data_IF_284158797323
#
_entry.id   IF_284158797323
#
_cell.length_a   1.000
_cell.length_b   1.000
_cell.length_c   1.000
_cell.angle_alpha   90.00
_cell.angle_beta   90.00
_cell.angle_gamma   90.00
#
_symmetry.space_group_name_H-M   'P 1'
#
loop_
_entity.id
_entity.type
_entity.pdbx_description
1 polymer ?
#
# COMPACT_ATOMS: atom_id res chain seq x y z
N UNK A 1 12.70 -6.18 19.94
CA UNK A 1 11.86 -4.79 18.05
C UNK A 1 10.62 -5.07 18.08
N UNK A 2 10.04 -3.84 18.08
CA UNK A 2 8.39 -3.81 17.47
C UNK A 2 7.78 -4.46 15.82
N UNK A 3 7.42 -4.38 16.01
CA UNK A 3 6.67 -4.93 14.43
C UNK A 3 7.10 -4.27 13.54
N UNK A 4 6.59 -3.01 13.67
CA UNK A 4 7.47 -1.90 12.88
C UNK A 4 8.59 -1.67 12.70
N UNK A 5 9.61 -1.46 13.55
CA UNK A 5 10.76 -1.82 13.73
C UNK A 5 11.41 -3.05 12.80
N UNK A 6 10.90 -4.18 12.84
CA UNK A 6 10.93 -5.55 12.49
C UNK A 6 10.57 -5.78 10.88
N UNK A 7 9.70 -4.62 10.10
CA UNK A 7 8.94 -4.46 9.27
C UNK A 7 10.22 -3.37 8.21
N UNK A 8 10.63 -2.67 8.74
CA UNK A 8 11.38 -1.53 8.63
C UNK A 8 12.40 -2.43 7.91
N UNK A 9 13.09 -3.29 9.40
CA UNK A 9 14.51 -3.58 8.49
C UNK A 9 14.17 -5.00 7.94
N UNK A 10 13.44 -5.23 7.77
CA UNK A 10 13.18 -6.59 6.29
C UNK A 10 13.11 -6.27 5.20
N UNK A 11 12.74 -4.69 5.11
CA UNK A 11 12.85 -3.74 4.11
C UNK A 11 13.53 -2.94 3.50
N UNK A 12 14.70 -2.97 4.53
CA UNK A 12 15.48 -1.76 3.95
C UNK A 12 14.85 -0.77 4.14
N UNK A 13 14.29 0.07 5.10
CA UNK A 13 13.58 1.34 5.58
C UNK A 13 12.19 1.48 5.32
N UNK A 14 11.63 0.50 4.65
CA UNK A 14 10.52 -0.03 4.06
C UNK A 14 9.12 0.93 4.70
N UNK A 15 9.60 1.23 6.00
CA UNK A 15 8.29 1.53 6.67
C UNK A 15 8.02 3.24 5.98
N UNK A 16 9.12 3.95 5.59
CA UNK A 16 9.16 5.26 5.41
C UNK A 16 8.40 5.12 4.37
N UNK A 17 8.52 4.78 3.39
CA UNK A 17 8.12 4.43 1.94
C UNK A 17 6.54 4.10 2.22
N UNK A 18 6.18 3.03 2.90
CA UNK A 18 4.59 2.79 2.92
C UNK A 18 3.81 3.91 3.76
N UNK A 19 4.11 4.36 5.17
CA UNK A 19 4.27 5.64 5.31
C UNK A 19 3.58 6.84 3.88
N UNK A 20 4.47 6.94 3.48
CA UNK A 20 4.70 8.37 2.64
C UNK A 20 3.44 8.22 1.77
N UNK A 21 3.24 6.62 1.44
CA UNK A 21 1.85 6.31 0.14
C UNK A 21 0.78 6.44 1.20
N UNK A 22 0.57 5.76 2.05
CA UNK A 22 -0.56 5.95 3.26
C UNK A 22 -0.65 7.69 3.03
N UNK A 23 0.26 8.38 3.82
CA UNK A 23 -0.04 9.70 3.67
C UNK A 23 -0.47 10.23 2.59
N UNK A 24 -0.18 9.55 1.04
CA UNK A 24 -0.37 10.48 -0.02
C UNK A 24 -1.87 10.19 -0.57
N UNK A 25 -2.51 9.15 -0.18
CA UNK A 25 -3.70 8.44 -0.46
C UNK A 25 -4.82 9.11 0.38
N UNK A 26 -4.50 9.52 1.68
CA UNK A 26 -5.43 10.07 2.53
C UNK A 26 -5.58 11.29 2.75
N UNK A 27 -4.56 12.05 2.75
CA UNK A 27 -4.16 13.34 2.12
C UNK A 27 -4.90 13.88 0.83
N UNK A 28 -5.22 12.91 -0.11
CA UNK A 28 -5.72 13.20 -1.55
C UNK A 28 -6.97 12.89 -1.55
N UNK A 29 -7.77 12.31 -0.39
CA UNK A 29 -9.08 11.84 -0.07
C UNK A 29 -9.55 10.98 -0.77
N UNK A 30 -8.38 9.77 -1.15
CA UNK A 30 -8.38 8.94 -1.84
C UNK A 30 -8.87 7.64 -1.34
N UNK A 31 -10.20 7.08 -1.49
CA UNK A 31 -10.40 5.43 -1.09
C UNK A 31 -9.76 5.00 -1.28
N UNK A 32 -9.02 3.94 -0.26
CA UNK A 32 -7.85 2.93 -0.76
C UNK A 32 -7.98 1.82 0.36
N UNK A 33 -7.77 0.60 -0.02
CA UNK A 33 -7.51 -0.29 0.56
C UNK A 33 -6.09 -1.11 0.25
N UNK A 34 -5.64 -1.77 1.39
CA UNK A 34 -4.36 -2.60 0.99
C UNK A 34 -4.85 -4.42 1.19
N UNK A 35 -4.78 -4.78 0.00
CA UNK A 35 -4.68 -6.46 -0.43
C UNK A 35 -3.73 -7.32 -0.38
N UNK A 36 -3.94 -8.04 -0.71
CA UNK A 36 -3.05 -9.61 -1.00
C UNK A 36 -2.02 -9.99 0.47
N UNK A 37 -1.27 -10.02 0.62
CA UNK A 37 -0.04 -10.61 1.91
C UNK A 37 -0.32 -9.81 2.75
N UNK A 38 0.28 -8.29 3.10
CA UNK A 38 -0.04 -7.23 3.46
C UNK A 38 -1.37 -6.88 4.59
N UNK A 39 -2.87 -7.14 3.52
CA UNK A 39 -3.73 -7.16 4.17
C UNK A 39 -4.06 -8.16 4.93
N UNK A 40 -3.79 -9.60 4.68
CA UNK A 40 -4.09 -10.72 5.89
C UNK A 40 -3.17 -10.39 6.79
N UNK A 41 -2.64 -9.95 6.91
CA UNK A 41 -1.21 -9.52 8.30
C UNK A 41 -2.33 -9.09 9.26
N UNK A 42 -3.19 -8.15 9.30
CA UNK A 42 -4.65 -7.59 10.12
C UNK A 42 -4.87 -9.20 10.82
N UNK A 43 -5.68 -10.31 10.21
CA UNK A 43 -6.19 -11.08 10.59
C UNK A 43 -5.15 -12.65 10.97
N UNK A 44 -3.78 -11.94 11.04
CA UNK A 44 -2.87 -13.94 11.05
C UNK A 44 -2.77 -13.67 12.59
N UNK A 45 -2.35 -14.93 12.99
CA UNK A 45 -2.00 -14.98 14.55
C UNK A 45 -0.53 -14.55 14.29
N UNK A 46 0.36 -14.84 13.70
CA UNK A 46 2.05 -14.94 13.28
C UNK A 46 2.05 -13.82 12.19
N UNK A 47 2.79 -12.76 12.11
CA UNK A 47 2.74 -12.01 11.04
C UNK A 47 3.78 -12.64 10.01
N UNK A 48 3.11 -12.72 8.51
CA UNK A 48 3.30 -12.91 7.47
C UNK A 48 4.64 -12.23 6.83
N UNK A 49 6.10 -12.47 6.39
CA UNK A 49 7.13 -11.85 6.35
C UNK A 49 6.74 -11.98 4.49
N UNK A 50 6.13 -10.21 3.92
CA UNK A 50 6.30 -9.49 2.85
C UNK A 50 7.17 -8.24 2.94
N UNK A 51 7.78 -8.58 1.43
CA UNK A 51 8.44 -7.14 0.81
C UNK A 51 7.60 -6.71 0.04
N UNK A 52 5.98 -6.70 -0.31
CA UNK A 52 4.92 -6.17 -1.19
C UNK A 52 3.81 -5.55 -0.66
N UNK A 53 3.49 -4.56 -0.16
CA UNK A 53 2.41 -3.84 -0.73
C UNK A 53 1.60 -3.59 -1.50
N UNK A 54 0.62 -4.67 -1.60
CA UNK A 54 -0.67 -4.27 -2.54
C UNK A 54 -1.43 -3.58 -2.26
N UNK A 55 -2.15 -3.14 -2.55
CA UNK A 55 -3.32 -1.89 -2.85
C UNK A 55 -4.23 -1.62 -4.03
N UNK A 56 -4.95 -1.11 -3.49
CA UNK A 56 -6.65 -0.77 -4.63
C UNK A 56 -6.92 0.39 -4.55
N UNK A 57 -7.21 1.19 -5.62
CA UNK A 57 -8.03 2.55 -5.01
C UNK A 57 -9.59 2.48 -5.88
N UNK A 58 -9.95 3.20 -5.76
CA UNK A 58 -11.49 4.10 -6.65
C UNK A 58 -11.06 3.85 -7.86
N UNK A 59 -11.94 3.40 -8.94
CA UNK A 59 -11.52 2.92 -10.30
C UNK A 59 -11.21 4.65 -10.98
N UNK A 60 -11.64 5.51 -10.32
CA UNK A 60 -12.21 7.21 -10.83
C UNK A 60 -10.90 7.99 -10.38
N UNK A 61 -10.30 7.14 -9.40
CA UNK A 61 -9.35 7.58 -8.42
C UNK A 61 -7.74 7.29 -8.64
N UNK A 62 -7.53 6.05 -9.70
CA UNK A 62 -6.35 5.70 -10.54
C UNK A 62 -4.99 6.52 -10.63
N UNK A 63 -5.62 7.26 -11.82
CA UNK A 63 -4.53 8.40 -12.30
C UNK A 63 -4.49 9.54 -11.18
N UNK A 64 -5.00 9.83 -10.81
CA UNK A 64 -5.09 10.66 -9.46
C UNK A 64 -3.76 9.77 -8.33
N UNK A 65 -4.05 9.00 -7.95
CA UNK A 65 -3.18 8.09 -6.70
C UNK A 65 -2.10 7.84 -7.59
N UNK A 66 -1.91 7.99 -8.65
CA UNK A 66 -0.28 8.18 -9.93
C UNK A 66 0.01 8.96 -9.88
N UNK A 67 -0.64 10.43 -9.97
CA UNK A 67 0.01 11.91 -9.80
C UNK A 67 0.50 12.23 -8.56
N UNK A 68 -0.50 11.50 -7.07
CA UNK A 68 -0.14 11.81 -5.78
C UNK A 68 1.30 11.44 -5.53
N UNK A 69 1.31 9.98 -6.02
CA UNK A 69 2.94 8.88 -5.67
C UNK A 69 4.05 9.67 -6.33
N UNK A 70 3.57 9.61 -7.55
CA UNK A 70 4.74 10.49 -8.14
C UNK A 70 5.34 11.82 -7.78
N UNK A 71 4.18 12.92 -7.28
CA UNK A 71 4.57 13.80 -6.94
C UNK A 71 5.00 13.98 -5.28
N UNK A 72 5.03 12.70 -4.88
CA UNK A 72 6.12 12.02 -3.42
C UNK A 72 7.05 11.30 -3.63
N UNK A 73 7.47 11.09 -5.14
CA UNK A 73 8.58 10.99 -5.68
C UNK A 73 8.76 9.71 -5.66
N UNK A 74 7.63 8.60 -5.84
CA UNK A 74 7.73 7.62 -6.12
C UNK A 74 8.06 6.95 -7.72
N UNK A 75 8.97 6.22 -8.17
CA UNK A 75 8.46 6.24 -9.69
C UNK A 75 7.69 4.72 -10.06
N UNK A 76 6.60 5.11 -10.60
CA UNK A 76 5.59 4.50 -11.50
C UNK A 76 6.39 3.70 -12.42
N UNK A 77 5.65 2.19 -12.64
CA UNK A 77 5.70 1.55 -13.74
C UNK A 77 4.36 0.70 -14.13
N UNK A 78 3.51 1.12 -15.82
CA UNK A 78 2.93 0.57 -15.74
C UNK A 78 2.71 -1.05 -16.29
N UNK A 79 1.89 -1.91 -15.75
CA UNK A 79 1.37 -3.25 -16.16
C UNK A 79 -0.15 -3.14 -16.94
N UNK A 80 -0.67 -4.70 -17.41
CA UNK A 80 -1.90 -4.79 -18.36
C UNK A 80 -2.90 -4.54 -17.09
N UNK A 81 -2.51 -5.04 -15.59
CA UNK A 81 -3.48 -5.51 -14.52
C UNK A 81 -2.80 -4.37 -13.31
N UNK A 82 -2.03 -3.99 -13.27
CA UNK A 82 -1.16 -3.30 -11.96
C UNK A 82 -0.36 -1.70 -12.83
N UNK A 83 -0.31 -1.21 -11.58
CA UNK A 83 0.89 -0.27 -11.48
C UNK A 83 1.89 0.18 -10.68
N UNK A 84 3.03 -0.47 -10.42
CA UNK A 84 3.93 -0.48 -9.49
C UNK A 84 4.96 0.36 -9.17
N UNK A 85 4.88 0.81 -8.21
CA UNK A 85 5.83 2.41 -7.28
C UNK A 85 6.83 1.12 -7.13
N UNK A 86 8.25 2.56 -7.06
CA UNK A 86 9.32 2.23 -6.51
C UNK A 86 9.80 3.60 -5.11
N UNK A 87 10.11 3.61 -4.29
CA UNK A 87 10.40 4.13 -2.98
C UNK A 87 11.98 4.04 -2.87
N UNK A 88 12.04 4.72 -1.63
CA UNK A 88 13.46 4.27 -1.47
C UNK A 88 13.90 3.07 -1.01
N UNK A 89 13.42 2.33 -0.55
CA UNK A 89 13.25 0.85 0.05
C UNK A 89 13.12 -0.27 -0.42
N UNK A 90 13.55 -1.22 -0.39
CA UNK A 90 13.04 -2.48 -1.10
C UNK A 90 11.82 -2.73 -0.99
N UNK A 91 10.93 -2.37 -0.81
CA UNK A 91 9.57 -2.45 -0.75
C UNK A 91 8.95 -2.28 -2.55
N UNK A 92 8.45 -3.40 -2.57
CA UNK A 92 7.32 -3.09 -4.24
C UNK A 92 6.38 -2.69 -3.69
N UNK A 93 5.18 -1.55 -3.88
CA UNK A 93 4.21 -1.16 -3.75
C UNK A 93 3.31 -1.79 -4.94
N UNK A 94 2.05 -1.94 -5.35
CA UNK A 94 1.68 -2.17 -6.34
C UNK A 94 -0.05 -1.81 -6.62
N UNK A 95 -0.39 -0.96 -6.95
CA UNK A 95 -1.95 -0.62 -7.20
C UNK A 95 -2.33 -1.65 -8.46
N UNK A 96 -3.52 -2.93 -8.20
CA UNK A 96 -3.92 -3.63 -8.39
C UNK A 96 -4.84 -2.91 -9.82
N UNK A 97 -5.28 -2.86 -10.70
CA UNK A 97 -6.44 -2.12 -11.75
C UNK A 97 -7.30 -3.29 -12.15
N UNK A 98 -7.68 -4.40 -11.48
CA UNK A 98 -8.52 -4.90 -12.01
C UNK A 98 -9.93 -4.78 -11.76
N UNK A 99 -10.82 -4.82 -12.12
CA UNK A 99 -12.23 -4.34 -12.00
C UNK A 99 -12.93 -5.50 -10.72
N UNK A 100 -12.44 -6.44 -10.50
CA UNK A 100 -12.70 -7.17 -9.37
C UNK A 100 -12.46 -6.60 -7.94
N UNK A 101 -11.61 -5.56 -7.78
CA UNK A 101 -10.93 -5.14 -6.94
C UNK A 101 -11.46 -3.80 -6.32
N UNK A 102 -12.60 -3.20 -7.43
CA UNK A 102 -12.97 -2.06 -7.35
C UNK A 102 -13.80 -1.25 -6.33
N UNK A 103 -14.50 -2.41 -5.57
CA UNK A 103 -15.43 -1.82 -4.47
C UNK A 103 -15.23 -1.91 -3.46
N UNK A 104 -13.24 -2.63 -3.15
CA UNK A 104 -13.09 -3.17 -1.79
C UNK A 104 -12.96 -1.92 -1.04
N UNK A 105 -12.36 -0.42 -1.81
CA UNK A 105 -12.27 0.93 -0.84
C UNK A 105 -13.17 1.17 -0.52
N UNK A 106 -14.62 1.05 -0.45
CA UNK A 106 -15.47 1.67 0.02
C UNK A 106 -15.91 1.27 1.27
N UNK A 107 -15.37 -0.63 1.39
CA UNK A 107 -15.22 -0.97 2.87
C UNK A 107 -14.45 -1.24 3.50
N UNK A 108 -13.56 -0.21 3.42
CA UNK A 108 -12.15 -0.82 3.93
C UNK A 108 -12.00 0.12 5.36
N UNK A 109 -11.58 -0.36 6.18
CA UNK A 109 -11.49 0.34 7.79
C UNK A 109 -10.03 0.31 8.14
N UNK A 110 -9.62 0.95 8.80
CA UNK A 110 -8.54 1.11 9.86
C UNK A 110 -8.23 0.40 10.42
N UNK A 111 -7.09 -0.46 10.02
CA UNK A 111 -6.34 -1.47 10.90
C UNK A 111 -4.59 -1.02 10.90
N UNK A 112 -4.48 -1.82 11.92
CA UNK A 112 -3.17 -1.66 12.53
C UNK A 112 -2.37 -2.78 11.31
N UNK A 113 -1.65 -3.16 10.67
CA UNK A 113 -1.02 -3.76 9.90
C UNK A 113 0.79 -3.42 10.38
N UNK A 114 1.58 -4.48 10.99
CA UNK A 114 3.08 -4.21 11.27
C UNK A 114 3.48 -3.08 12.09
N UNK A 115 2.48 -2.57 12.67
CA UNK A 115 2.22 -1.21 13.43
C UNK A 115 2.65 0.06 12.51
N UNK A 116 1.67 -0.22 11.84
CA UNK A 116 1.53 1.12 10.69
C UNK A 116 -0.03 1.36 10.32
N UNK A 117 -0.40 2.38 10.86
CA UNK A 117 -2.27 2.23 10.17
C UNK A 117 -2.27 2.78 9.14
N UNK A 118 -3.35 1.45 8.57
CA UNK A 118 -3.71 1.42 6.91
C UNK A 118 -5.26 0.93 7.08
N UNK A 119 -5.66 1.14 5.11
CA UNK A 119 -7.23 0.53 5.31
C UNK A 119 -6.79 -0.72 4.50
N UNK A 120 -7.86 -1.88 4.98
CA UNK A 120 -7.99 -2.89 5.19
C UNK A 120 -9.04 -3.73 4.68
#
# INVERSE_FOLDING_TARGET
MTAKQFYDWQTAGGTDDVMRLVDCLEKADIPWCAIGGVAVNHWAKEPMVTQDVDFVVSTDAIERAVSALEAAGFRAERFQWSINFKGRSTVSMQLSTEEFYRDFPSRSVPADVHGILMRV
#
